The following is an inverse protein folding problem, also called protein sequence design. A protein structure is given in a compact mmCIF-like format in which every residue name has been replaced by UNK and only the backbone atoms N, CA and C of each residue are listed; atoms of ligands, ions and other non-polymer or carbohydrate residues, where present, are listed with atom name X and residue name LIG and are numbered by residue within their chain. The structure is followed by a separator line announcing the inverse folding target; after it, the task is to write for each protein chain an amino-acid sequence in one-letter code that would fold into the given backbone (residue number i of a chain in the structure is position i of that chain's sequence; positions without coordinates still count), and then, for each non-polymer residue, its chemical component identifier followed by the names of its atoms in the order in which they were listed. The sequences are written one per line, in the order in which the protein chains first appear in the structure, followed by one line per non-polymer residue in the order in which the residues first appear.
data_IF_916833145103
#
_entry.id   IF_916833145103
#
_cell.length_a   1.000
_cell.length_b   1.000
_cell.length_c   1.000
_cell.angle_alpha   90.00
_cell.angle_beta   90.00
_cell.angle_gamma   90.00
#
_symmetry.space_group_name_H-M   'P 1'
#
loop_
_entity.id
_entity.type
_entity.pdbx_description
1 polymer ?
#
# COMPACT_ATOMS: atom_id res chain seq x y z
N UNK A 1 -27.45 -1.51 -19.56
CA UNK A 1 -26.87 -0.49 -19.00
C UNK A 1 -25.34 -0.36 -19.10
N UNK A 2 -23.89 0.58 -19.31
CA UNK A 2 -22.76 0.01 -18.78
C UNK A 2 -22.72 -0.42 -18.01
N UNK A 3 -21.77 -1.57 -17.70
CA UNK A 3 -21.13 -2.03 -16.76
C UNK A 3 -20.41 -1.19 -15.39
N UNK A 4 -20.65 -1.22 -14.48
CA UNK A 4 -19.62 -0.52 -13.08
C UNK A 4 -18.90 -1.29 -13.00
N UNK A 5 -17.95 -0.68 -12.17
CA UNK A 5 -16.94 -1.67 -11.44
C UNK A 5 -16.69 -0.59 -10.13
N UNK A 6 -16.69 -1.37 -8.87
CA UNK A 6 -16.42 -0.69 -7.30
C UNK A 6 -15.05 -1.11 -7.24
N UNK A 7 -14.42 0.36 -6.79
CA UNK A 7 -13.56 0.35 -5.86
C UNK A 7 -13.80 0.20 -4.47
N UNK A 8 -13.10 -0.56 -3.35
CA UNK A 8 -13.03 0.01 -1.84
C UNK A 8 -11.33 0.02 -1.49
N UNK A 9 -11.13 0.75 -1.17
CA UNK A 9 -10.05 0.99 -0.55
C UNK A 9 -10.14 1.18 1.13
N UNK A 10 -10.33 0.16 1.92
CA UNK A 10 -10.47 0.26 3.52
C UNK A 10 -9.41 0.40 3.93
N UNK A 11 -8.62 1.82 4.31
CA UNK A 11 -7.77 2.39 5.26
C UNK A 11 -7.79 2.36 6.61
N UNK A 12 -6.58 2.45 7.54
CA UNK A 12 -6.83 2.33 8.86
C UNK A 12 -7.02 4.16 9.31
N UNK A 13 -7.06 4.99 8.33
CA UNK A 13 -7.72 6.24 9.06
C UNK A 13 -9.09 6.94 8.10
N UNK A 14 -9.08 6.16 7.03
CA UNK A 14 -10.08 6.37 6.33
C UNK A 14 -10.48 5.37 5.18
N UNK A 15 -11.86 5.20 5.11
CA UNK A 15 -12.21 4.18 3.60
C UNK A 15 -12.70 5.40 2.54
N UNK A 16 -11.96 4.76 1.03
CA UNK A 16 -12.68 5.56 -0.14
C UNK A 16 -12.91 4.80 -0.77
N UNK A 17 -14.25 5.14 -1.32
CA UNK A 17 -15.31 4.25 -2.49
C UNK A 17 -15.36 5.24 -3.23
N UNK A 18 -14.84 3.75 -4.23
CA UNK A 18 -15.68 4.51 -6.08
C UNK A 18 -16.15 3.55 -7.26
N UNK A 19 -16.78 4.65 -7.87
CA UNK A 19 -17.30 3.39 -9.07
C UNK A 19 -16.47 4.06 -10.17
N UNK A 20 -16.18 3.52 -10.86
CA UNK A 20 -15.16 3.82 -12.47
C UNK A 20 -16.47 2.64 -13.63
N UNK A 21 -16.34 3.72 -14.77
CA UNK A 21 -17.24 2.60 -15.95
C UNK A 21 -15.64 2.13 -16.41
N UNK A 22 -16.39 1.23 -17.82
CA UNK A 22 -15.82 0.26 -18.70
C UNK A 22 -14.04 0.57 -18.99
N UNK A 23 -13.74 1.95 -18.96
CA UNK A 23 -12.36 1.97 -19.33
C UNK A 23 -11.74 2.36 -18.08
N UNK A 24 -12.36 2.61 -16.85
CA UNK A 24 -11.91 2.35 -15.63
C UNK A 24 -11.87 4.11 -15.06
N UNK A 25 -12.69 5.25 -16.02
CA UNK A 25 -13.14 6.25 -15.74
C UNK A 25 -13.59 7.00 -14.10
N UNK A 26 -13.72 7.39 -13.42
CA UNK A 26 -14.19 7.65 -12.12
C UNK A 26 -15.41 8.03 -12.23
N UNK A 27 -16.80 7.62 -11.86
CA UNK A 27 -17.97 8.28 -12.22
C UNK A 27 -18.67 8.62 -11.21
N UNK A 28 -18.44 8.07 -9.48
CA UNK A 28 -18.26 8.83 -8.17
C UNK A 28 -17.41 8.25 -7.14
N UNK A 29 -17.28 9.28 -6.66
CA UNK A 29 -16.10 9.19 -5.49
C UNK A 29 -16.49 9.69 -4.21
N UNK A 30 -16.13 9.05 -2.70
CA UNK A 30 -16.28 9.67 -1.70
C UNK A 30 -15.53 8.85 -0.97
N UNK A 31 -15.09 9.55 0.45
CA UNK A 31 -14.14 9.08 1.54
C UNK A 31 -14.96 9.58 2.67
N UNK A 32 -14.66 9.06 3.95
CA UNK A 32 -15.10 8.90 4.89
C UNK A 32 -14.11 8.32 5.92
N UNK A 33 -14.24 9.09 7.65
CA UNK A 33 -13.19 8.25 8.37
C UNK A 33 -13.36 7.03 9.05
N UNK A 34 -12.54 6.20 9.25
CA UNK A 34 -12.32 4.80 9.54
C UNK A 34 -12.89 4.94 10.97
N UNK A 35 -14.64 5.02 11.53
CA UNK A 35 -14.45 5.26 12.60
C UNK A 35 -14.51 3.61 13.24
N UNK A 36 -15.57 3.04 13.94
CA UNK A 36 -16.26 1.21 14.19
C UNK A 36 -16.81 0.84 12.53
N UNK A 37 -16.23 -0.21 13.21
CA UNK A 37 -16.94 -1.61 11.55
C UNK A 37 -17.86 -1.21 11.13
N UNK A 38 -19.15 -1.31 12.45
CA UNK A 38 -20.40 -1.16 11.65
C UNK A 38 -20.96 -0.31 10.70
N UNK A 39 -20.53 0.87 11.55
CA UNK A 39 -20.93 2.55 11.09
C UNK A 39 -19.95 2.87 9.52
N UNK A 40 -18.81 2.31 9.30
CA UNK A 40 -17.83 2.48 8.26
C UNK A 40 -18.24 1.43 7.64
N UNK A 41 -19.00 0.25 7.43
CA UNK A 41 -19.37 -0.89 6.68
C UNK A 41 -20.62 -0.58 6.05
N UNK A 42 -21.55 0.12 6.60
CA UNK A 42 -22.88 0.63 6.47
C UNK A 42 -22.68 2.11 5.04
N UNK A 43 -21.84 2.57 5.64
CA UNK A 43 -21.49 3.90 4.57
C UNK A 43 -20.91 3.62 3.38
N UNK A 44 -20.20 2.24 3.60
CA UNK A 44 -19.74 1.51 1.96
C UNK A 44 -21.18 0.70 1.72
N UNK A 45 -21.70 0.23 2.17
CA UNK A 45 -22.95 -0.53 1.94
C UNK A 45 -23.89 0.51 1.10
N UNK A 46 -24.28 1.43 1.98
CA UNK A 46 -25.15 2.94 1.23
C UNK A 46 -24.36 3.17 -0.03
N UNK A 47 -23.28 3.66 -0.11
CA UNK A 47 -22.53 4.04 -1.05
C UNK A 47 -22.60 3.46 -2.34
N UNK A 48 -22.11 1.78 -2.57
CA UNK A 48 -22.27 1.09 -3.20
C UNK A 48 -23.64 0.52 -4.07
N UNK A 49 -24.65 0.41 -3.00
CA UNK A 49 -26.09 0.55 -3.01
C UNK A 49 -27.01 1.02 -4.04
N UNK A 50 -26.41 2.49 -4.51
CA UNK A 50 -26.82 3.37 -5.66
C UNK A 50 -26.79 2.87 -6.63
N UNK A 51 -25.85 1.64 -7.06
CA UNK A 51 -25.79 1.36 -8.31
C UNK A 51 -25.76 0.37 -8.87
N UNK A 52 -27.26 0.23 -9.32
CA UNK A 52 -27.91 -1.10 -10.27
C UNK A 52 -27.25 -2.07 -10.98
N UNK A 53 -26.58 -1.42 -11.54
CA UNK A 53 -25.64 -1.69 -12.66
C UNK A 53 -24.01 -1.87 -12.13
N UNK A 54 -23.55 -2.24 -11.23
CA UNK A 54 -22.45 -2.65 -11.00
C UNK A 54 -21.98 -3.95 -10.84
N UNK A 55 -21.36 -4.39 -11.77
CA UNK A 55 -20.93 -5.82 -11.95
C UNK A 55 -19.89 -5.73 -11.40
N UNK A 56 -19.30 -5.79 -10.14
CA UNK A 56 -17.97 -6.01 -9.66
C UNK A 56 -17.88 -5.20 -8.95
N UNK A 57 -17.03 -5.68 -7.30
CA UNK A 57 -16.35 -5.09 -6.85
C UNK A 57 -15.03 -5.34 -6.32
N UNK A 58 -13.92 -4.32 -5.99
CA UNK A 58 -12.92 -5.08 -5.51
C UNK A 58 -12.21 -4.16 -4.05
N UNK A 59 -11.86 -5.14 -3.23
CA UNK A 59 -11.65 -4.55 -1.58
C UNK A 59 -10.20 -4.85 -1.34
N UNK A 60 -9.47 -3.27 -1.68
CA UNK A 60 -7.77 -3.52 -1.04
C UNK A 60 -8.63 -3.13 0.35
N UNK A 61 -7.89 -3.97 1.47
CA UNK A 61 -7.89 -3.64 2.61
C UNK A 61 -6.95 -3.45 3.60
N UNK A 62 -6.59 -2.48 4.70
CA UNK A 62 -5.82 -2.55 5.55
C UNK A 62 -5.67 -3.69 6.36
N UNK A 63 -4.10 -4.19 6.68
CA UNK A 63 -3.82 -5.52 7.13
C UNK A 63 -3.86 -5.74 8.60
N UNK A 64 -3.19 -6.81 9.03
CA UNK A 64 -3.23 -8.07 8.33
C UNK A 64 -4.68 -8.62 7.65
N UNK A 65 -5.03 -9.10 7.34
CA UNK A 65 -6.27 -9.76 6.55
C UNK A 65 -5.95 -11.38 6.21
N UNK A 66 -7.41 -12.18 6.11
CA UNK A 66 -6.91 -13.50 5.41
C UNK A 66 -7.48 -13.32 3.99
N UNK A 67 -6.28 -13.65 3.30
CA UNK A 67 -6.72 -13.78 1.86
C UNK A 67 -6.38 -15.30 1.62
N UNK A 68 -6.94 -16.38 2.57
CA UNK A 68 -7.34 -17.77 2.04
C UNK A 68 -8.37 -18.41 1.58
N UNK A 69 -8.73 -18.73 0.20
CA UNK A 69 -9.86 -19.02 0.25
C UNK A 69 -10.77 -19.57 0.45
N UNK A 70 -9.76 -20.95 1.34
CA UNK A 70 -10.19 -22.07 1.86
C UNK A 70 -10.57 -21.99 3.11
N UNK A 71 -9.73 -20.89 3.94
CA UNK A 71 -10.17 -20.47 5.34
C UNK A 71 -11.44 -19.85 5.44
N UNK A 72 -11.81 -20.16 6.89
CA UNK A 72 -13.05 -20.02 7.40
C UNK A 72 -13.14 -18.64 8.08
N UNK A 73 -12.05 -17.97 8.07
CA UNK A 73 -12.13 -15.87 7.91
C UNK A 73 -11.54 -15.84 6.73
N UNK A 74 -11.62 -16.41 5.83
CA UNK A 74 -11.34 -15.27 4.48
C UNK A 74 -12.42 -14.63 4.31
N UNK A 75 -11.63 -13.10 4.13
CA UNK A 75 -12.36 -11.43 4.11
C UNK A 75 -12.00 -10.79 5.55
N UNK A 76 -11.26 -11.35 6.73
CA UNK A 76 -11.31 -10.96 7.67
C UNK A 76 -10.21 -9.80 7.79
N UNK A 77 -10.04 -8.75 8.86
CA UNK A 77 -9.34 -7.86 9.24
C UNK A 77 -9.21 -8.43 10.64
N UNK A 78 -7.66 -9.41 10.76
CA UNK A 78 -6.94 -10.42 11.66
C UNK A 78 -6.84 -9.47 12.89
N UNK A 79 -5.52 -9.03 12.72
CA UNK A 79 -4.82 -8.69 14.02
C UNK A 79 -3.81 -7.03 13.43
N UNK A 80 -5.14 -5.86 13.97
CA UNK A 80 -4.90 -4.83 13.81
C UNK A 80 -4.94 -4.05 15.19
N UNK A 81 -3.75 -3.15 14.84
CA UNK A 81 -3.66 -1.96 16.41
C UNK A 81 -5.38 -0.93 16.17
N UNK A 82 -6.19 -1.28 15.17
CA UNK A 82 -7.11 -0.46 14.90
C UNK A 82 -8.02 -0.80 16.15
N UNK A 83 -8.74 0.29 17.00
CA UNK A 83 -9.75 -0.04 18.03
C UNK A 83 -10.80 -0.97 17.43
N UNK A 84 -11.09 -1.92 17.92
CA UNK A 84 -12.56 -2.83 17.46
C UNK A 84 -12.39 -3.48 15.69
N UNK A 85 -11.23 -3.21 15.22
CA UNK A 85 -11.37 -3.64 13.75
C UNK A 85 -10.52 -5.12 14.36
N UNK A 86 -10.05 -5.53 14.82
CA UNK A 86 -9.73 -7.20 15.10
C UNK A 86 -11.07 -7.85 14.41
N UNK A 87 -10.77 -9.27 13.94
CA UNK A 87 -11.36 -9.89 14.17
C UNK A 87 -12.67 -10.00 13.10
N UNK A 88 -12.70 -9.07 12.11
CA UNK A 88 -14.09 -8.12 11.70
C UNK A 88 -14.14 -8.84 10.04
N UNK A 89 -15.26 -9.10 9.75
CA UNK A 89 -15.66 -9.96 8.55
C UNK A 89 -16.24 -9.20 8.02
N UNK A 90 -15.14 -8.54 6.87
CA UNK A 90 -15.10 -7.38 6.22
C UNK A 90 -16.39 -7.55 5.12
N UNK A 91 -15.60 -8.98 4.01
CA UNK A 91 -15.74 -9.33 3.13
C UNK A 91 -17.44 -9.83 3.19
N UNK A 92 -17.63 -10.85 4.23
CA UNK A 92 -19.00 -11.10 4.59
C UNK A 92 -20.03 -10.45 4.69
N UNK A 93 -19.53 -9.08 5.41
CA UNK A 93 -20.54 -8.57 5.50
C UNK A 93 -20.73 -7.32 3.94
N UNK A 94 -20.00 -7.05 3.25
CA UNK A 94 -20.65 -6.69 1.64
C UNK A 94 -21.10 -7.48 1.10
N UNK A 95 -20.74 -8.86 1.16
CA UNK A 95 -21.42 -9.73 0.39
C UNK A 95 -22.92 -10.31 0.63
N UNK A 96 -23.24 -10.08 1.93
CA UNK A 96 -24.33 -10.18 2.68
C UNK A 96 -25.37 -8.95 1.99
N UNK A 97 -24.82 -7.32 1.68
CA UNK A 97 -25.12 -6.72 1.41
C UNK A 97 -25.59 -6.26 0.00
N UNK A 98 -24.31 -6.78 -0.44
CA UNK A 98 -24.23 -6.28 -2.28
C UNK A 98 -24.06 -7.63 -2.57
N UNK A 99 -24.93 -8.14 -3.73
CA UNK A 99 -25.14 -8.99 -4.62
C UNK A 99 -24.51 -9.21 -6.06
N UNK A 100 -22.91 -8.97 -5.58
CA UNK A 100 -21.75 -8.47 -6.99
C UNK A 100 -20.91 -9.60 -6.25
N UNK A 101 -19.80 -9.88 -7.51
CA UNK A 101 -18.72 -10.58 -7.48
C UNK A 101 -18.10 -9.81 -7.17
N UNK A 102 -17.26 -10.52 -6.05
CA UNK A 102 -15.96 -9.62 -5.27
C UNK A 102 -14.38 -10.24 -5.22
N UNK A 103 -13.66 -9.33 -6.04
CA UNK A 103 -12.25 -9.65 -5.39
C UNK A 103 -11.35 -8.61 -4.11
N UNK A 104 -10.76 -9.81 -2.98
CA UNK A 104 -10.64 -9.73 -1.91
C UNK A 104 -9.03 -9.26 -1.52
N UNK A 105 -8.17 -8.09 -1.30
CA UNK A 105 -6.34 -8.24 -1.25
C UNK A 105 -6.52 -7.54 -0.10
N UNK A 106 -5.08 -6.53 -0.50
CA UNK A 106 -4.55 -5.89 0.81
C UNK A 106 -4.84 -4.47 0.29
N UNK A 107 -4.21 -3.52 0.62
CA UNK A 107 -4.41 -2.12 0.12
C UNK A 107 -3.35 -1.60 -0.94
N UNK A 108 -2.16 -2.64 -0.22
CA UNK A 108 -0.77 -2.30 -1.38
C UNK A 108 -0.64 -3.18 -2.28
N UNK A 109 -1.68 -4.23 -2.50
CA UNK A 109 -1.75 -4.84 -3.63
C UNK A 109 -2.59 -4.18 -4.55
N UNK A 110 -3.36 -3.50 -4.24
CA UNK A 110 -4.46 -3.00 -5.05
C UNK A 110 -3.55 -2.14 -5.43
N UNK A 111 -2.72 -1.50 -5.01
CA UNK A 111 -1.55 -0.40 -5.14
C UNK A 111 -0.66 -0.71 -6.30
N UNK A 112 -0.42 -1.85 -5.83
CA UNK A 112 0.96 -2.81 -6.75
C UNK A 112 0.15 -3.02 -8.00
N UNK A 113 -1.05 -3.93 -8.30
CA UNK A 113 -1.89 -3.63 -9.17
C UNK A 113 -2.32 -2.67 -9.56
N UNK A 114 -2.83 -2.08 -9.73
CA UNK A 114 -3.24 -0.14 -10.32
C UNK A 114 -1.48 -0.15 -11.19
N UNK A 115 -0.21 0.11 -10.38
CA UNK A 115 0.37 0.88 -11.03
C UNK A 115 1.21 -0.02 -12.25
N UNK A 116 1.05 -1.50 -11.87
CA UNK A 116 1.51 -2.25 -13.33
C UNK A 116 0.82 -1.72 -14.04
N UNK A 117 -0.70 -1.87 -14.07
CA UNK A 117 -2.04 -1.38 -15.18
C UNK A 117 -1.27 0.42 -15.60
N UNK A 118 -0.87 1.17 -15.11
CA UNK A 118 -1.10 2.03 -15.55
C UNK A 118 0.30 2.49 -16.10
N UNK A 119 1.30 1.61 -15.46
CA UNK A 119 2.70 1.74 -16.70
C UNK A 119 2.63 0.78 -18.08
N UNK A 120 1.57 -0.18 -18.16
CA UNK A 120 1.72 -1.10 -19.13
C UNK A 120 0.69 -0.21 -20.13
N UNK A 121 -0.20 0.42 -19.84
CA UNK A 121 -0.90 1.98 -19.97
C UNK A 121 -0.59 2.36 -21.42
N UNK A 122 0.76 3.23 -20.51
CA UNK A 122 2.08 4.00 -20.74
C UNK A 122 2.72 3.30 -21.72
N UNK A 123 2.46 2.22 -22.18
CA UNK A 123 3.89 1.31 -23.11
C UNK A 123 4.43 0.65 -22.45
N UNK A 124 4.68 0.57 -20.69
CA UNK A 124 5.95 -0.37 -20.47
C UNK A 124 5.43 -1.76 -20.91
N UNK A 125 6.18 -2.73 -20.00
CA UNK A 125 5.68 -4.00 -20.09
C UNK A 125 6.77 -4.42 -18.67
N UNK A 126 6.03 -4.18 -17.87
CA UNK A 126 6.07 -4.65 -16.32
C UNK A 126 5.16 -5.55 -16.02
N UNK A 127 6.21 -6.48 -15.29
CA UNK A 127 5.10 -7.88 -15.18
C UNK A 127 5.68 -8.44 -13.25
N UNK A 128 6.76 -7.32 -13.14
CA UNK A 128 7.40 -7.93 -11.81
C UNK A 128 7.58 -6.28 -11.02
N UNK A 129 6.79 -5.98 -9.64
CA UNK A 129 6.67 -5.14 -9.24
C UNK A 129 6.49 -4.92 -7.93
N UNK A 130 7.47 -4.03 -7.11
CA UNK A 130 7.03 -4.14 -5.51
C UNK A 130 6.60 -2.57 -5.10
N UNK A 131 5.38 -2.49 -4.99
CA UNK A 131 5.10 -1.10 -4.20
C UNK A 131 5.13 -1.17 -2.78
N UNK A 132 5.70 0.23 -2.24
CA UNK A 132 5.54 0.26 -0.60
C UNK A 132 5.14 1.95 -0.62
N UNK A 133 3.95 1.04 0.26
CA UNK A 133 3.07 3.02 1.31
C UNK A 133 4.30 2.84 1.97
N UNK A 134 4.22 4.67 2.60
CA UNK A 134 5.17 4.88 3.28
C UNK A 134 4.38 6.11 4.35
N UNK A 135 4.07 6.02 4.99
CA UNK A 135 2.78 7.22 5.88
C UNK A 135 2.74 6.51 7.04
N UNK A 136 1.46 6.87 7.81
CA UNK A 136 1.57 6.31 9.17
C UNK A 136 1.79 4.97 9.70
N UNK A 137 2.13 3.92 8.67
CA UNK A 137 2.87 2.31 8.89
C UNK A 137 3.80 2.60 7.61
N UNK A 138 3.95 0.95 7.52
CA UNK A 138 4.90 1.08 6.03
C UNK A 138 3.96 -0.67 5.45
N UNK A 139 3.57 -0.59 4.60
CA UNK A 139 2.71 -1.54 3.61
C UNK A 139 3.80 -2.28 2.62
N UNK A 140 3.69 -3.40 2.44
CA UNK A 140 4.35 -3.47 1.05
C UNK A 140 3.32 -4.49 0.21
N UNK A 141 3.10 -4.56 -1.66
CA UNK A 141 2.85 -4.87 -2.41
C UNK A 141 3.58 -5.55 -3.34
N UNK A 142 3.62 -6.92 -3.41
CA UNK A 142 4.34 -7.53 -4.45
C UNK A 142 3.21 -8.37 -5.55
N UNK A 143 4.01 -8.00 -6.83
CA UNK A 143 3.70 -8.52 -8.10
C UNK A 143 4.83 -9.54 -8.75
N UNK A 144 5.04 -10.41 -8.99
CA UNK A 144 6.06 -11.68 -10.17
C UNK A 144 5.17 -12.00 -10.92
N UNK A 145 5.54 -11.61 -12.17
CA UNK A 145 4.98 -12.40 -13.11
C UNK A 145 3.10 -12.42 -13.56
N UNK A 146 2.88 -11.08 -12.52
CA UNK A 146 1.15 -10.86 -12.86
C UNK A 146 0.39 -11.76 -11.95
N UNK A 147 1.36 -12.16 -11.09
CA UNK A 147 0.72 -13.00 -9.31
C UNK A 147 1.18 -12.34 -8.31
N UNK A 148 0.06 -11.56 -7.04
CA UNK A 148 0.69 -11.23 -6.01
C UNK A 148 1.10 -12.07 -5.59
N UNK A 149 2.43 -11.88 -5.18
CA UNK A 149 3.04 -12.74 -4.07
C UNK A 149 2.07 -13.33 -2.19
N UNK A 150 2.07 -14.47 -2.11
CA UNK A 150 1.24 -15.07 -0.67
C UNK A 150 1.54 -16.31 -0.65
N UNK A 151 1.47 -16.52 0.41
CA UNK A 151 1.22 -18.54 0.71
C UNK A 151 0.16 -18.24 2.12
N UNK A 152 0.92 -18.87 3.45
CA UNK A 152 0.02 -18.90 4.42
C UNK A 152 -0.63 -17.33 5.16
N UNK A 153 -0.58 -16.26 4.56
CA UNK A 153 -0.80 -15.05 4.33
C UNK A 153 -0.21 -14.15 3.09
N UNK A 154 -0.72 -12.86 2.98
CA UNK A 154 -0.03 -11.74 2.44
C UNK A 154 1.34 -11.63 3.44
N UNK A 155 2.42 -10.92 2.56
CA UNK A 155 3.42 -9.86 2.59
C UNK A 155 3.27 -8.67 4.01
N UNK A 156 4.13 -8.76 4.81
CA UNK A 156 4.18 -7.91 6.04
C UNK A 156 5.85 -7.09 5.66
N UNK A 157 5.95 -6.99 4.77
CA UNK A 157 7.01 -6.19 4.39
C UNK A 157 7.74 -4.43 4.88
N UNK A 158 6.62 -4.00 5.93
CA UNK A 158 7.08 -3.14 6.86
C UNK A 158 7.72 -3.71 8.34
N UNK A 159 7.66 -5.06 8.64
CA UNK A 159 8.08 -5.43 9.77
C UNK A 159 9.17 -6.68 9.69
N UNK A 160 10.02 -6.63 8.82
CA UNK A 160 11.62 -7.22 8.65
C UNK A 160 12.32 -6.23 9.63
N UNK A 161 13.61 -6.42 9.78
CA UNK A 161 14.53 -5.57 10.80
C UNK A 161 15.61 -5.20 10.05
N UNK A 162 15.83 -3.80 10.26
CA UNK A 162 16.39 -3.13 9.45
C UNK A 162 18.18 -3.33 10.07
N UNK A 163 19.09 -2.91 9.77
CA UNK A 163 20.12 -2.57 10.09
C UNK A 163 20.38 -0.48 10.47
N UNK A 164 20.44 -0.87 11.80
CA UNK A 164 20.54 1.14 12.34
C UNK A 164 21.47 1.72 11.78
N UNK A 165 21.16 3.19 11.63
CA UNK A 165 21.65 4.35 11.03
C UNK A 165 22.25 4.63 12.37
N UNK A 166 23.76 5.03 11.83
CA UNK A 166 24.46 5.31 12.90
C UNK A 166 24.02 6.58 13.92
N UNK A 167 23.33 7.74 13.57
CA UNK A 167 22.55 8.49 14.47
C UNK A 167 21.66 7.84 15.27
N UNK A 168 21.09 6.80 14.71
CA UNK A 168 20.14 6.34 15.75
C UNK A 168 20.47 5.35 16.60
N UNK A 169 21.85 5.04 16.67
CA UNK A 169 22.66 3.95 17.61
C UNK A 169 22.88 5.35 18.42
N UNK A 170 23.56 5.90 18.23
CA UNK A 170 24.31 6.98 19.07
C UNK A 170 23.02 7.65 20.09
N UNK A 171 21.40 7.96 19.60
CA UNK A 171 20.80 8.81 19.63
C UNK A 171 19.50 7.31 20.91
N UNK A 172 20.28 6.32 21.08
CA UNK A 172 19.28 5.19 21.09
C UNK A 172 17.95 5.21 20.80
N UNK A 173 17.77 5.73 19.46
CA UNK A 173 16.34 5.77 19.55
C UNK A 173 16.06 4.16 18.72
N UNK A 174 15.10 3.46 19.12
CA UNK A 174 14.55 1.86 18.80
C UNK A 174 13.83 1.71 17.84
N UNK A 175 12.88 2.74 17.36
CA UNK A 175 11.95 3.07 16.66
C UNK A 175 10.76 2.95 17.49
N UNK A 176 9.31 3.37 16.69
CA UNK A 176 8.22 3.26 17.61
C UNK A 176 6.99 2.47 16.90
N UNK A 177 7.03 1.35 16.24
CA UNK A 177 6.18 -0.21 16.18
C UNK A 177 6.33 -0.62 17.43
N UNK A 178 4.88 -0.76 18.06
CA UNK A 178 4.21 -1.66 19.21
C UNK A 178 4.43 -2.88 19.27
N UNK A 179 5.20 -3.86 17.90
CA UNK A 179 5.63 -4.77 18.01
C UNK A 179 7.04 -5.44 17.80
N UNK A 180 8.09 -4.81 17.11
CA UNK A 180 9.32 -5.38 16.89
C UNK A 180 10.77 -4.04 17.39
N UNK A 181 9.78 -2.45 17.40
CA UNK A 181 10.28 -1.58 17.38
C UNK A 181 12.00 -1.21 16.56
N UNK A 182 12.26 -2.34 16.05
CA UNK A 182 13.54 -2.67 15.49
C UNK A 182 13.58 -2.60 13.95
N UNK A 183 12.25 -2.79 13.64
CA UNK A 183 11.83 -3.00 11.83
C UNK A 183 11.97 -1.57 11.19
N UNK A 184 11.65 -2.19 10.25
CA UNK A 184 11.15 -1.10 9.10
C UNK A 184 10.30 0.11 9.66
N UNK A 185 9.15 -0.34 9.63
CA UNK A 185 8.15 0.86 9.80
C UNK A 185 8.61 1.35 11.00
N UNK A 186 8.91 0.73 12.30
CA UNK A 186 9.68 1.43 13.77
C UNK A 186 10.69 2.34 13.71
N UNK A 187 11.35 2.82 12.67
CA UNK A 187 12.19 3.21 11.82
C UNK A 187 11.67 4.61 10.28
N UNK A 188 11.13 3.81 9.56
CA UNK A 188 10.87 4.91 8.94
C UNK A 188 9.41 5.05 8.67
N UNK A 189 8.59 4.96 9.35
CA UNK A 189 6.86 5.34 8.96
C UNK A 189 7.49 6.95 9.59
N UNK A 190 5.94 7.61 8.92
CA UNK A 190 5.75 9.14 9.81
C UNK A 190 5.79 9.09 10.99
N UNK A 191 5.43 8.79 11.77
CA UNK A 191 5.30 8.59 13.30
C UNK A 191 6.73 8.61 14.02
N UNK A 192 7.58 7.85 12.72
CA UNK A 192 9.32 7.96 13.44
C UNK A 192 9.76 9.22 13.21
N UNK A 193 9.42 10.19 12.30
CA UNK A 193 9.72 11.16 12.12
C UNK A 193 9.76 12.22 13.25
N UNK A 194 8.19 12.32 13.78
CA UNK A 194 7.89 12.63 15.03
C UNK A 194 8.46 12.51 16.48
N UNK A 195 8.67 11.28 16.57
CA UNK A 195 9.33 10.67 17.50
C UNK A 195 11.22 10.67 17.69
N UNK A 196 11.46 10.99 16.12
CA UNK A 196 12.96 11.18 16.62
C UNK A 196 13.72 12.53 16.56
N UNK A 197 12.69 13.19 16.44
CA UNK A 197 12.66 15.35 16.26
C UNK A 197 11.53 16.42 17.19
N UNK A 198 10.92 15.37 17.52
CA UNK A 198 9.66 16.49 18.37
C UNK A 198 9.24 17.31 17.24
N UNK A 199 9.04 17.05 15.77
CA UNK A 199 8.36 17.55 14.77
C UNK A 199 8.04 17.02 14.03
N UNK A 200 6.48 16.82 13.62
CA UNK A 200 5.84 16.23 12.73
C UNK A 200 6.48 16.58 11.29
N UNK A 201 6.47 15.30 10.64
CA UNK A 201 6.94 15.17 8.92
C UNK A 201 7.06 16.18 8.23
N UNK A 202 5.95 16.75 8.15
CA UNK A 202 5.49 17.96 7.18
C UNK A 202 5.87 19.10 8.07
N UNK A 203 6.52 19.62 8.94
CA UNK A 203 7.29 20.84 9.38
C UNK A 203 8.08 20.73 9.42
N UNK A 204 8.63 19.64 9.12
CA UNK A 204 10.48 19.30 9.26
C UNK A 204 10.91 19.93 7.86
N UNK A 205 12.16 21.09 7.97
CA UNK A 205 12.66 21.76 6.87
C UNK A 205 13.36 20.61 6.06
N UNK A 206 13.45 20.75 4.41
CA UNK A 206 13.80 19.92 3.52
C UNK A 206 15.04 19.79 3.68
N UNK A 207 16.16 20.59 4.11
CA UNK A 207 17.61 20.41 4.52
C UNK A 207 18.35 19.74 5.37
N UNK A 208 17.16 19.20 6.33
CA UNK A 208 17.43 18.61 7.78
C UNK A 208 18.38 17.39 7.32
N UNK A 209 19.26 16.90 8.07
CA UNK A 209 20.08 15.71 7.97
C UNK A 209 18.91 14.71 8.74
N UNK A 210 17.62 14.64 9.31
CA UNK A 210 16.56 12.94 9.55
C UNK A 210 16.42 12.74 8.63
N UNK A 211 16.31 13.30 7.04
CA UNK A 211 15.88 12.97 5.63
C UNK A 211 16.69 12.12 5.57
N UNK A 212 17.85 11.75 5.65
CA UNK A 212 19.42 11.37 5.16
C UNK A 212 19.03 9.90 5.61
N UNK A 213 18.93 9.79 7.35
CA UNK A 213 18.68 8.87 8.25
C UNK A 213 16.88 8.21 7.64
N UNK A 214 16.23 9.26 7.34
CA UNK A 214 14.84 8.67 6.71
C UNK A 214 14.95 7.90 5.01
N UNK A 215 15.85 8.43 4.45
CA UNK A 215 15.97 7.21 3.42
C UNK A 215 16.80 6.15 3.45
N UNK A 216 17.85 6.27 4.36
CA UNK A 216 18.70 5.39 4.62
C UNK A 216 17.92 4.25 4.76
N UNK A 217 17.08 3.80 5.64
CA UNK A 217 15.90 3.06 6.29
C UNK A 217 15.19 2.73 4.84
N UNK A 218 14.71 3.42 3.94
CA UNK A 218 13.73 3.82 2.72
C UNK A 218 14.53 2.80 1.93
N UNK A 219 15.63 2.90 1.65
CA UNK A 219 16.54 2.62 0.69
C UNK A 219 16.96 0.96 1.15
N UNK A 220 17.33 0.90 2.19
CA UNK A 220 17.31 -0.79 3.02
C UNK A 220 15.89 -1.76 2.04
N UNK A 221 15.05 -0.67 2.06
CA UNK A 221 13.66 -1.35 1.45
C UNK A 221 13.95 -1.91 -0.32
N UNK A 222 14.25 -0.64 -0.71
CA UNK A 222 14.97 -0.64 -2.02
C UNK A 222 15.68 -2.29 -2.19
N UNK A 223 16.86 -2.07 -1.68
CA UNK A 223 17.62 -3.57 -1.13
C UNK A 223 17.12 -4.64 -1.54
N UNK A 224 16.42 -4.76 -0.24
CA UNK A 224 15.68 -6.18 0.30
C UNK A 224 14.55 -6.61 -0.90
N UNK A 225 14.29 -5.40 -1.75
CA UNK A 225 12.99 -5.96 -2.83
C UNK A 225 13.48 -5.90 -4.10
N UNK A 226 15.03 -5.28 -4.18
CA UNK A 226 16.03 -6.27 -5.44
C UNK A 226 16.59 -7.45 -4.98
N UNK A 227 17.25 -7.32 -3.50
CA UNK A 227 17.77 -9.13 -3.84
C UNK A 227 17.22 -10.09 -3.33
N UNK A 228 16.01 -10.23 -3.22
CA UNK A 228 14.77 -10.79 -3.06
C UNK A 228 13.66 -11.56 -4.15
N UNK A 229 13.53 -10.28 -4.18
CA UNK A 229 11.96 -10.33 -5.47
C UNK A 229 12.60 -10.20 -6.99
N UNK A 230 13.57 -9.46 -7.28
CA UNK A 230 14.37 -9.00 -8.39
C UNK A 230 12.94 -8.22 -9.34
N UNK A 231 12.32 -7.23 -8.90
CA UNK A 231 11.20 -6.55 -9.82
C UNK A 231 12.03 -5.62 -11.10
N UNK A 232 11.00 -5.65 -11.57
CA UNK A 232 11.12 -4.54 -12.61
C UNK A 232 11.33 -3.05 -12.55
N UNK A 233 10.38 -3.06 -11.49
CA UNK A 233 10.50 -1.57 -10.80
C UNK A 233 9.87 -1.45 -9.48
N UNK A 234 10.92 -0.48 -8.86
CA UNK A 234 10.40 -0.07 -7.08
C UNK A 234 9.53 0.74 -6.82
N UNK A 235 8.19 0.93 -6.24
CA UNK A 235 7.33 1.90 -6.47
C UNK A 235 7.45 2.32 -5.09
N UNK A 236 7.51 3.80 -4.35
CA UNK A 236 7.22 4.06 -3.41
C UNK A 236 6.21 5.21 -3.02
N UNK A 237 5.53 4.81 -2.40
CA UNK A 237 3.96 5.95 -2.61
C UNK A 237 3.81 6.40 -1.22
N UNK A 238 2.59 7.13 -0.52
CA UNK A 238 2.48 7.42 0.73
C UNK A 238 3.40 8.93 0.99
N UNK A 239 2.56 9.55 1.83
CA UNK A 239 2.36 11.02 2.30
C UNK A 239 4.35 11.70 2.60
N UNK A 240 4.79 10.62 3.29
CA UNK A 240 6.54 10.64 3.45
C UNK A 240 7.44 10.76 1.94
N UNK A 241 6.83 9.84 0.85
CA UNK A 241 7.91 9.79 -0.32
C UNK A 241 7.05 10.57 -1.47
N UNK A 242 6.06 11.76 -0.87
CA UNK A 242 5.49 12.50 -1.78
C UNK A 242 6.59 13.84 -2.40
N UNK A 243 7.63 14.02 -1.69
CA UNK A 243 8.79 14.72 -1.81
C UNK A 243 9.55 14.14 -2.62
N UNK A 244 10.39 15.15 -3.68
CA UNK A 244 11.35 15.09 -4.40
C UNK A 244 12.52 14.60 -4.03
N UNK A 245 13.01 15.42 -2.95
CA UNK A 245 14.08 15.34 -2.28
C UNK A 245 14.17 14.07 -1.38
N UNK A 246 13.12 13.39 -0.94
CA UNK A 246 13.00 12.16 -0.44
C UNK A 246 13.69 11.00 -1.60
N UNK A 247 12.65 10.79 -2.83
CA UNK A 247 12.76 9.85 -3.49
C UNK A 247 14.37 10.15 -4.00
N UNK A 248 15.33 11.32 -4.40
CA UNK A 248 16.43 11.37 -4.86
C UNK A 248 17.73 10.89 -3.59
N UNK A 249 17.54 11.21 -2.42
CA UNK A 249 18.17 11.00 -1.16
C UNK A 249 18.43 8.86 -1.17
N UNK A 250 16.88 8.39 -1.08
CA UNK A 250 16.51 6.91 -1.52
C UNK A 250 17.43 6.35 -2.75
N UNK A 251 17.49 6.80 -3.80
CA UNK A 251 18.16 6.64 -5.03
C UNK A 251 19.59 6.59 -4.38
N UNK A 252 20.00 7.86 -4.30
CA UNK A 252 21.53 7.94 -3.65
C UNK A 252 22.08 6.96 -2.32
N UNK A 253 20.95 6.53 -1.20
CA UNK A 253 21.27 5.53 -0.26
C UNK A 253 21.81 4.13 -0.97
N UNK A 254 20.09 4.15 -1.45
CA UNK A 254 20.42 2.66 -2.27
C UNK A 254 21.20 2.44 -3.31
N UNK A 255 21.86 3.13 -4.01
CA UNK A 255 23.48 3.01 -5.09
C UNK A 255 24.44 2.61 -4.58
N UNK A 256 24.60 3.34 -2.67
CA UNK A 256 25.63 3.07 -2.05
C UNK A 256 25.33 1.78 -1.71
N UNK A 257 24.76 1.30 -0.99
CA UNK A 257 24.02 0.06 -0.16
C UNK A 257 23.92 -1.04 -1.15
N UNK A 258 23.80 -0.87 -2.21
CA UNK A 258 23.89 -1.92 -3.10
C UNK A 258 24.89 -2.10 -3.90
N UNK A 259 26.17 -1.25 -3.82
CA UNK A 259 27.39 -1.30 -3.77
C UNK A 259 27.34 -1.75 -5.54
N UNK A 260 27.12 -2.23 -6.02
CA UNK A 260 27.61 -2.29 -7.29
C UNK A 260 27.33 -3.85 -7.57
N UNK A 261 26.64 -4.65 -6.72
CA UNK A 261 26.54 -5.47 -6.23
C UNK A 261 26.07 -6.80 -7.35
N UNK A 262 24.65 -5.89 -7.52
CA UNK A 262 23.40 -6.93 -8.52
C UNK A 262 23.35 -5.48 -10.04
N UNK A 263 23.32 -6.04 -11.01
CA UNK A 263 22.95 -5.00 -12.06
C UNK A 263 21.34 -4.94 -11.87
N UNK A 264 21.07 -3.60 -11.91
CA UNK A 264 19.47 -2.80 -11.93
C UNK A 264 19.18 -2.01 -13.10
N UNK A 265 18.14 -1.54 -13.46
CA UNK A 265 17.99 -0.34 -14.13
C UNK A 265 18.46 0.83 -14.11
N UNK A 266 18.50 1.60 -14.64
CA UNK A 266 18.81 3.39 -14.21
C UNK A 266 17.80 3.45 -12.86
N UNK A 267 19.06 4.21 -11.56
CA UNK A 267 17.89 3.89 -10.51
C UNK A 267 16.69 5.00 -10.75
N UNK A 268 16.75 5.90 -11.18
CA UNK A 268 15.70 6.89 -11.51
C UNK A 268 14.19 6.29 -12.22
N UNK A 269 14.72 5.05 -13.38
CA UNK A 269 13.61 4.37 -14.24
C UNK A 269 13.26 3.01 -13.02
N UNK A 270 14.37 2.50 -11.93
CA UNK A 270 14.09 1.26 -10.84
C UNK A 270 12.96 2.26 -10.12
N UNK A 271 13.75 3.07 -9.22
CA UNK A 271 12.70 3.56 -8.00
C UNK A 271 12.13 5.13 -8.34
N UNK A 272 10.63 4.63 -8.29
CA UNK A 272 9.57 5.58 -8.49
C UNK A 272 8.74 6.38 -6.90
N UNK A 273 8.27 7.39 -7.86
CA UNK A 273 6.74 7.71 -7.17
C UNK A 273 5.70 6.88 -7.88
N UNK A 274 4.42 6.39 -7.37
CA UNK A 274 3.17 6.20 -7.94
C UNK A 274 2.71 6.97 -9.45
N UNK A 275 2.67 6.33 -10.50
CA UNK A 275 2.25 6.46 -12.01
C UNK A 275 1.25 7.41 -11.80
N UNK A 276 -0.45 7.04 -10.88
CA UNK A 276 -0.93 7.37 -11.09
C UNK A 276 -1.72 8.62 -10.55
N UNK A 277 -1.98 9.64 -10.74
CA UNK A 277 -1.96 10.86 -10.02
C UNK A 277 -3.07 10.84 -8.50
N UNK A 278 -3.26 11.63 -8.05
CA UNK A 278 -3.95 11.76 -6.77
C UNK A 278 -4.00 10.65 -5.42
N UNK A 279 -3.13 9.61 -5.45
CA UNK A 279 -3.13 8.48 -4.62
C UNK A 279 -4.01 7.48 -5.72
N UNK A 280 -4.21 7.21 -6.71
CA UNK A 280 -5.12 7.01 -7.11
C UNK A 280 -4.99 5.33 -7.68
N UNK A 281 -3.81 4.92 -7.24
CA UNK A 281 -3.15 3.25 -7.80
C UNK A 281 -3.82 2.10 -7.21
N UNK A 282 -4.51 2.34 -6.06
CA UNK A 282 -5.57 1.45 -5.48
C UNK A 282 -7.06 1.71 -6.05
N UNK A 283 -6.83 2.43 -6.53
CA UNK A 283 -8.40 2.66 -6.96
C UNK A 283 -8.12 2.12 -8.50
N UNK A 284 -7.30 2.54 -9.35
CA UNK A 284 -7.49 2.01 -10.66
C UNK A 284 -7.47 0.52 -10.39
N UNK A 285 -6.30 -0.12 -9.54
CA UNK A 285 -6.18 -1.70 -9.66
C UNK A 285 -7.44 -2.17 -9.17
N UNK A 286 -8.41 -1.62 -8.25
CA UNK A 286 -9.47 -1.99 -7.42
C UNK A 286 -10.41 -2.37 -9.14
N UNK A 287 -10.38 -1.36 -9.73
CA UNK A 287 -11.52 -1.48 -10.44
C UNK A 287 -11.03 -2.76 -12.06
N UNK A 288 -9.78 -2.75 -12.01
CA UNK A 288 -8.96 -3.28 -13.14
C UNK A 288 -9.35 -4.92 -12.21
N UNK A 289 -9.10 -5.01 -10.87
CA UNK A 289 -9.19 -6.71 -10.28
C UNK A 289 -11.25 -6.64 -9.75
N UNK A 290 -11.95 -5.70 -9.70
CA UNK A 290 -13.22 -6.15 -10.17
C UNK A 290 -13.50 -6.64 -11.10
N UNK A 291 -13.36 -6.02 -12.14
CA UNK A 291 -13.48 -6.30 -13.65
C UNK A 291 -13.13 -7.84 -13.79
N UNK A 292 -12.13 -8.06 -13.28
CA UNK A 292 -11.67 -9.60 -13.59
C UNK A 292 -12.81 -10.85 -12.89
N UNK A 293 -13.45 -10.38 -12.07
CA UNK A 293 -14.27 -11.04 -11.15
C UNK A 293 -15.70 -11.29 -11.83
N UNK A 294 -16.23 -9.90 -12.46
CA UNK A 294 -17.70 -9.14 -13.23
C UNK A 294 -17.72 -10.41 -13.93
N UNK A 295 -18.83 -11.37 -14.06
CA UNK A 295 -19.00 -12.24 -14.92
C UNK A 295 -19.59 -11.47 -16.71
#
# INVERSE_FOLDING_TARGET
MTKLYGSLEAGGTKFVCAVGDENFNVVEKTQFPTTTPIETIDKTIEFFSKFDNLAGLAIGSFGPIDIDKNSKTYGFITTTPKPHWANVDLLGALRRALNVPMYFTTDVNSSAYGEVVARNNAGGRIENLVYYTIGTGIGAGVIQRGEFIGGAGHPEMGHYYVAKHPMDEEKEFNGVCPFHKGCLEGFAAGPSLEARTGIRGENIELNSSVWDVQAYYIAQAAVNATVTFRPDVIVFGGGVMAQQHMLDRVREKFTALLNGYLPVPDVRDYIVTPAVAGNGSATLGNFVLAKSVAK
#
